data_IF_568990808801
#
_entry.id   IF_568990808801
#
_cell.length_a   1.000
_cell.length_b   1.000
_cell.length_c   1.000
_cell.angle_alpha   90.00
_cell.angle_beta   90.00
_cell.angle_gamma   90.00
#
_symmetry.space_group_name_H-M   'P 1'
#
loop_
_entity.id
_entity.type
_entity.pdbx_description
1 polymer ?
#
# COMPACT_ATOMS: atom_id res chain seq x y z
N UNK A 1 -16.72 -11.14 -6.12
CA UNK A 1 -15.39 -11.10 -5.10
C UNK A 1 -14.80 -9.76 -5.73
N UNK A 2 -14.33 -8.83 -5.11
CA UNK A 2 -14.53 -7.45 -5.06
C UNK A 2 -13.18 -7.07 -6.26
N UNK A 3 -12.63 -8.15 -5.96
CA UNK A 3 -11.73 -7.75 -8.07
C UNK A 3 -12.16 -7.57 -9.21
N UNK A 4 -13.48 -8.37 -9.02
CA UNK A 4 -14.41 -8.12 -10.48
C UNK A 4 -15.06 -7.01 -10.14
N UNK A 5 -15.27 -6.07 -8.82
CA UNK A 5 -16.62 -5.27 -8.95
C UNK A 5 -15.38 -4.06 -9.17
N UNK A 6 -13.80 -4.37 -8.72
CA UNK A 6 -13.17 -2.82 -9.49
C UNK A 6 -12.71 -2.77 -10.63
N UNK A 7 -12.95 -3.79 -11.41
CA UNK A 7 -12.85 -4.16 -13.02
C UNK A 7 -13.88 -3.07 -13.89
N UNK A 8 -14.69 -3.82 -13.05
CA UNK A 8 -16.56 -3.09 -13.53
C UNK A 8 -15.88 -1.42 -13.53
N UNK A 9 -15.18 -0.76 -13.50
CA UNK A 9 -15.54 0.59 -12.86
C UNK A 9 -13.62 0.75 -13.18
N UNK A 10 -13.53 0.76 -14.06
CA UNK A 10 -12.40 1.03 -14.55
C UNK A 10 -11.42 2.66 -14.73
N UNK A 11 -10.54 3.12 -14.19
CA UNK A 11 -10.27 4.35 -13.97
C UNK A 11 -10.18 4.82 -12.22
N UNK A 12 -11.04 4.06 -11.31
CA UNK A 12 -10.64 4.35 -9.93
C UNK A 12 -9.69 3.70 -9.02
N UNK A 13 -9.08 4.89 -8.18
CA UNK A 13 -8.00 5.09 -7.40
C UNK A 13 -7.76 3.61 -6.51
N UNK A 14 -8.41 2.76 -6.92
CA UNK A 14 -8.00 1.39 -6.21
C UNK A 14 -7.82 0.35 -6.99
N UNK A 15 -6.58 -0.24 -6.83
CA UNK A 15 -5.64 -1.54 -7.55
C UNK A 15 -6.43 -2.77 -7.75
N UNK A 16 -6.89 -3.11 -8.58
CA UNK A 16 -7.67 -4.73 -8.89
C UNK A 16 -7.13 -5.94 -8.49
N UNK A 17 -5.75 -5.83 -8.03
CA UNK A 17 -4.68 -6.60 -8.02
C UNK A 17 -4.49 -6.50 -6.31
N UNK A 18 -4.06 -6.05 -5.81
CA UNK A 18 -3.57 -5.54 -4.60
C UNK A 18 -4.54 -4.56 -3.70
N UNK A 19 -6.01 -4.34 -4.27
CA UNK A 19 -7.10 -3.93 -3.50
C UNK A 19 -6.50 -2.37 -2.65
N UNK A 20 -4.99 -1.71 -2.83
CA UNK A 20 -4.62 -1.01 -2.26
C UNK A 20 -4.74 0.37 -3.35
N UNK A 21 -4.56 1.58 -2.52
CA UNK A 21 -4.77 3.05 -3.42
C UNK A 21 -3.08 3.61 -3.05
N UNK A 22 -2.92 4.36 -4.60
CA UNK A 22 -1.93 5.41 -3.75
C UNK A 22 -1.97 6.80 -3.20
N UNK A 23 -1.69 6.85 -2.44
CA UNK A 23 -2.18 8.33 -1.39
C UNK A 23 -0.79 9.65 -1.05
N UNK A 24 -0.47 10.35 -1.09
CA UNK A 24 0.46 11.32 -0.90
C UNK A 24 0.71 11.33 0.75
N UNK A 25 1.73 11.41 1.09
CA UNK A 25 2.20 10.95 2.39
C UNK A 25 2.53 12.14 2.93
N UNK A 26 1.90 12.64 4.13
CA UNK A 26 1.64 14.05 4.81
C UNK A 26 2.70 13.44 6.19
N UNK A 27 3.73 13.92 6.52
CA UNK A 27 4.30 14.24 7.66
C UNK A 27 4.24 15.70 9.10
N UNK A 28 3.67 15.04 10.06
CA UNK A 28 3.05 16.22 10.94
C UNK A 28 4.10 16.07 12.20
N UNK A 29 3.90 16.87 12.89
CA UNK A 29 4.39 17.71 14.28
C UNK A 29 3.34 17.89 14.86
N UNK A 30 3.49 17.32 16.29
CA UNK A 30 2.27 17.75 17.28
C UNK A 30 2.61 19.60 17.90
N UNK A 31 1.95 20.01 17.60
CA UNK A 31 2.27 21.30 18.16
C UNK A 31 1.11 21.80 18.48
N UNK A 32 0.46 22.68 19.75
CA UNK A 32 -0.47 22.99 20.83
C UNK A 32 -1.52 22.08 20.48
N UNK A 33 -0.98 20.48 20.63
CA UNK A 33 -2.21 19.50 20.74
C UNK A 33 -2.94 19.25 19.32
N UNK A 34 -2.17 20.16 17.80
CA UNK A 34 -2.68 19.59 16.50
C UNK A 34 -1.72 19.08 15.86
N UNK A 35 -1.69 17.99 14.72
CA UNK A 35 -0.99 18.19 14.27
C UNK A 35 -0.63 19.47 13.14
N UNK A 36 0.63 19.69 12.67
CA UNK A 36 0.84 20.93 11.87
C UNK A 36 1.59 19.57 10.66
N UNK A 37 1.22 19.93 9.13
CA UNK A 37 2.08 19.64 8.32
C UNK A 37 3.63 20.04 8.13
N UNK A 38 4.44 19.24 8.74
CA UNK A 38 5.81 19.70 7.87
C UNK A 38 6.29 19.07 6.75
N UNK A 39 6.13 18.14 6.05
CA UNK A 39 6.59 17.87 4.74
C UNK A 39 5.31 16.90 3.85
N UNK A 40 5.03 17.64 2.81
CA UNK A 40 4.40 17.04 1.80
C UNK A 40 5.11 15.90 0.81
N UNK A 41 5.11 14.81 0.58
CA UNK A 41 5.43 13.90 -0.46
C UNK A 41 4.33 13.64 -1.33
N UNK A 42 5.10 13.21 -2.76
CA UNK A 42 4.07 12.66 -3.80
C UNK A 42 3.51 11.46 -2.89
N UNK A 43 2.46 10.67 -4.28
CA UNK A 43 1.42 9.99 -3.52
C UNK A 43 2.69 8.85 -3.83
N UNK A 44 2.57 7.22 -2.71
CA UNK A 44 3.45 6.27 -3.22
C UNK A 44 2.58 5.74 -2.94
N UNK A 45 2.64 4.68 -3.80
CA UNK A 45 1.66 3.30 -3.68
C UNK A 45 1.67 2.36 -2.59
N UNK A 46 0.51 2.12 -1.87
CA UNK A 46 0.68 0.84 -0.56
C UNK A 46 2.13 0.31 -0.09
N UNK A 47 1.56 0.02 0.97
CA UNK A 47 3.43 -0.48 1.35
C UNK A 47 3.65 -2.09 0.44
N UNK A 48 5.15 -1.96 0.36
CA UNK A 48 5.48 -3.15 -0.86
C UNK A 48 5.41 -4.33 -0.07
N UNK A 49 5.60 -4.13 1.27
CA UNK A 49 5.21 -5.94 1.64
C UNK A 49 3.93 -6.54 1.09
N UNK A 50 2.93 -5.28 1.11
CA UNK A 50 1.44 -5.99 1.03
C UNK A 50 0.72 -5.92 -0.42
N UNK A 51 2.02 -5.10 -1.32
CA UNK A 51 1.04 -4.18 -2.85
C UNK A 51 2.10 -5.26 -3.67
N UNK A 52 3.27 -5.65 -3.66
CA UNK A 52 4.21 -6.76 -4.19
C UNK A 52 3.60 -8.22 -4.67
N UNK A 53 3.25 -8.64 -5.43
CA UNK A 53 2.93 -9.82 -5.45
C UNK A 53 3.69 -10.76 -5.56
N UNK A 54 3.54 -11.59 -4.46
CA UNK A 54 4.39 -12.97 -3.83
C UNK A 54 5.31 -13.53 -5.44
N UNK A 55 6.63 -13.07 -5.41
CA UNK A 55 7.05 -14.13 -6.53
C UNK A 55 6.77 -15.51 -6.71
N UNK A 56 6.08 -15.88 -7.87
CA UNK A 56 5.81 -17.32 -8.28
C UNK A 56 6.97 -18.22 -7.41
N UNK A 57 8.07 -17.88 -7.89
CA UNK A 57 9.24 -18.26 -7.99
C UNK A 57 9.81 -18.33 -6.79
N UNK A 58 9.48 -18.92 -5.76
CA UNK A 58 10.76 -18.87 -4.55
C UNK A 58 10.07 -18.46 -3.08
N UNK A 59 9.21 -19.97 -2.75
CA UNK A 59 9.15 -20.54 -1.59
C UNK A 59 10.43 -20.57 -0.82
N UNK A 60 10.99 -19.94 -0.36
CA UNK A 60 12.11 -19.95 0.50
C UNK A 60 12.10 -20.90 1.32
N UNK A 61 12.80 -22.04 1.03
CA UNK A 61 12.80 -22.80 2.13
C UNK A 61 13.15 -23.20 3.62
N UNK A 62 12.32 -22.47 4.73
CA UNK A 62 12.56 -22.36 5.57
C UNK A 62 13.25 -23.93 6.16
N UNK A 63 14.41 -23.46 6.81
CA UNK A 63 14.41 -24.77 7.60
C UNK A 63 14.49 -24.71 9.00
N UNK A 64 13.93 -25.17 9.82
CA UNK A 64 13.71 -25.13 11.53
C UNK A 64 14.91 -25.92 12.01
N UNK A 65 15.57 -25.19 12.83
CA UNK A 65 16.63 -25.32 13.45
C UNK A 65 16.35 -25.44 14.56
N UNK A 66 16.64 -26.23 15.80
CA UNK A 66 16.50 -26.27 17.13
C UNK A 66 17.84 -26.47 17.92
#
# INVERSE_FOLDING_TARGET
PLGTLLQQSPGGVIDAATHHTSLPVLIARVEDGAFRTVKSLPAVAGDPYLTRSRPADGALGLRVVS
#
